data_IF_500384113505
#
_entry.id   IF_500384113505
#
_cell.length_a   1.000
_cell.length_b   1.000
_cell.length_c   1.000
_cell.angle_alpha   90.00
_cell.angle_beta   90.00
_cell.angle_gamma   90.00
#
_symmetry.space_group_name_H-M   'P 1'
#
loop_
_entity.id
_entity.type
_entity.pdbx_description
1 polymer ?
#
# COMPACT_ATOMS: atom_id res chain seq x y z
N UNK A 1 -6.51 -12.88 9.74
CA UNK A 1 -5.83 -12.02 9.45
C UNK A 1 -4.85 -11.97 10.44
N UNK A 2 -3.56 -11.53 9.77
CA UNK A 2 -2.38 -11.97 10.07
C UNK A 2 -2.07 -11.21 11.43
N UNK A 3 -1.30 -12.04 12.67
CA UNK A 3 -1.15 -11.32 13.69
C UNK A 3 -0.34 -10.86 13.45
N UNK A 4 -0.07 -9.30 14.35
CA UNK A 4 0.87 -8.02 14.69
C UNK A 4 1.48 -8.49 15.91
N UNK A 5 2.36 -8.24 16.57
CA UNK A 5 2.97 -7.60 17.69
C UNK A 5 2.09 -6.27 17.85
N UNK A 6 2.27 -5.74 18.73
CA UNK A 6 1.44 -4.56 19.91
C UNK A 6 2.34 -3.20 19.37
N UNK A 7 3.64 -3.58 19.35
CA UNK A 7 4.45 -2.35 19.30
C UNK A 7 4.99 -2.02 17.37
N UNK A 8 4.33 -3.17 16.63
CA UNK A 8 4.75 -2.93 15.61
C UNK A 8 4.29 -1.85 14.73
N UNK A 9 5.30 -0.90 14.12
CA UNK A 9 4.75 0.14 13.24
C UNK A 9 4.49 0.11 11.96
N UNK A 10 3.15 0.31 11.52
CA UNK A 10 2.92 0.19 10.53
C UNK A 10 2.97 1.85 9.45
N UNK A 11 3.29 1.43 8.78
CA UNK A 11 3.23 2.35 7.59
C UNK A 11 2.14 2.52 6.40
N UNK A 12 1.80 3.35 6.07
CA UNK A 12 0.62 3.74 4.70
C UNK A 12 1.15 4.63 3.88
N UNK A 13 0.83 4.11 2.54
CA UNK A 13 1.23 4.87 1.24
C UNK A 13 0.37 4.62 0.34
N UNK A 14 0.43 5.70 -0.29
CA UNK A 14 -1.14 5.50 -1.94
C UNK A 14 -0.18 5.31 -3.09
N UNK A 15 -1.21 5.75 -4.09
CA UNK A 15 -0.34 6.77 -5.18
C UNK A 15 0.50 7.69 -5.24
N UNK A 16 0.12 8.90 -4.33
CA UNK A 16 0.67 10.11 -4.55
C UNK A 16 -0.16 11.27 -3.75
N UNK A 17 0.70 12.05 -3.87
CA UNK A 17 0.28 13.66 -3.08
C UNK A 17 -1.14 13.92 -3.16
N UNK A 18 -1.86 13.53 -4.25
CA UNK A 18 -3.02 13.61 -4.62
C UNK A 18 -4.02 12.55 -4.26
N UNK A 19 -3.58 11.50 -3.67
CA UNK A 19 -4.57 11.00 -2.54
C UNK A 19 -4.54 10.86 -1.66
N UNK A 20 -5.76 10.92 -0.37
CA UNK A 20 -5.83 10.51 0.78
C UNK A 20 -5.92 8.72 1.66
N UNK A 21 -5.75 8.21 0.72
CA UNK A 21 -5.98 6.68 0.73
C UNK A 21 -4.99 6.52 2.10
N UNK A 22 -3.47 6.80 2.27
CA UNK A 22 -2.86 6.63 3.29
C UNK A 22 -3.29 7.05 4.60
N UNK A 23 -4.03 8.50 4.61
CA UNK A 23 -4.38 9.33 5.69
C UNK A 23 -5.55 8.30 6.31
N UNK A 24 -6.62 7.99 5.34
CA UNK A 24 -7.94 7.13 5.62
C UNK A 24 -7.30 5.97 6.12
N UNK A 25 -6.20 5.51 5.86
CA UNK A 25 -5.65 4.10 6.42
C UNK A 25 -5.15 4.09 7.65
N UNK A 26 -4.32 5.50 7.64
CA UNK A 26 -3.35 5.63 9.30
C UNK A 26 -4.89 5.82 9.92
N UNK A 27 -5.92 6.24 9.90
CA UNK A 27 -6.74 7.02 10.89
C UNK A 27 -7.38 5.51 11.50
N UNK A 28 -7.63 4.44 10.52
CA UNK A 28 -8.11 3.18 10.97
C UNK A 28 -7.50 2.50 11.87
N UNK A 29 -6.24 2.64 11.49
CA UNK A 29 -4.51 2.07 12.05
C UNK A 29 -4.74 2.34 13.48
N UNK A 30 -4.83 3.91 13.15
CA UNK A 30 -4.68 4.69 15.10
C UNK A 30 -5.86 4.32 15.98
N UNK A 31 -7.26 4.77 15.32
CA UNK A 31 -8.01 4.63 16.40
C UNK A 31 -8.24 3.20 17.22
N UNK A 32 -7.77 2.26 16.80
CA UNK A 32 -7.45 1.27 18.17
C UNK A 32 -5.87 1.55 18.84
N UNK A 33 -5.16 2.39 18.19
CA UNK A 33 -3.80 2.66 19.76
C UNK A 33 -2.35 2.09 18.53
N UNK A 34 -2.92 1.38 17.55
CA UNK A 34 -1.76 0.90 16.82
C UNK A 34 -0.77 1.93 16.52
N UNK A 35 0.26 1.79 16.65
CA UNK A 35 1.29 2.51 16.02
C UNK A 35 1.12 3.06 14.52
N UNK A 36 1.36 4.13 14.10
CA UNK A 36 1.33 4.23 12.59
C UNK A 36 1.91 5.42 12.31
N UNK A 37 2.50 5.53 10.79
CA UNK A 37 3.07 6.68 10.26
C UNK A 37 2.54 6.73 8.79
N UNK A 38 2.24 7.97 8.16
CA UNK A 38 2.28 8.18 6.93
C UNK A 38 3.31 8.24 6.02
N UNK A 39 3.63 7.74 4.80
CA UNK A 39 4.50 8.06 4.00
C UNK A 39 4.24 8.94 3.05
N UNK A 40 4.67 10.06 2.96
CA UNK A 40 4.34 11.47 2.07
C UNK A 40 5.06 11.11 0.80
N UNK A 41 4.63 11.71 -0.37
CA UNK A 41 4.65 11.67 -1.74
C UNK A 41 4.35 10.27 -2.49
N UNK A 42 4.06 8.94 -1.73
CA UNK A 42 3.24 7.65 -1.77
C UNK A 42 4.75 7.31 -2.67
N UNK A 43 3.71 6.37 -3.73
CA UNK A 43 5.01 5.50 -4.43
C UNK A 43 4.87 6.29 -5.31
N UNK A 44 4.37 7.45 -6.23
CA UNK A 44 5.00 8.63 -7.11
C UNK A 44 6.45 9.17 -6.81
N UNK A 45 6.60 9.15 -5.42
CA UNK A 45 7.54 9.89 -4.78
C UNK A 45 9.04 9.49 -4.04
N UNK A 46 8.28 8.18 -4.54
CA UNK A 46 9.24 6.71 -4.21
C UNK A 46 10.08 6.98 -5.39
N UNK A 47 9.53 6.64 -6.69
CA UNK A 47 9.48 6.68 -7.91
C UNK A 47 10.21 8.23 -8.38
N UNK A 48 10.25 9.06 -7.79
CA UNK A 48 10.87 10.14 -8.34
C UNK A 48 12.08 10.05 -7.48
N UNK A 49 12.50 9.78 -6.28
CA UNK A 49 13.64 9.47 -5.69
C UNK A 49 14.78 8.35 -5.84
N UNK A 50 13.95 8.02 -7.07
CA UNK A 50 14.83 6.86 -8.02
C UNK A 50 15.03 5.68 -6.82
N UNK A 51 14.18 4.70 -6.18
CA UNK A 51 13.95 3.91 -5.44
C UNK A 51 13.72 2.69 -6.36
N UNK A 52 13.83 1.75 -6.03
CA UNK A 52 13.50 0.63 -6.25
C UNK A 52 12.08 -0.15 -6.09
N UNK A 53 11.45 -0.80 -7.26
CA UNK A 53 10.33 -1.21 -6.65
C UNK A 53 10.39 -3.16 -6.81
N UNK A 54 9.88 -3.69 -5.95
CA UNK A 54 10.09 -5.26 -5.79
C UNK A 54 8.01 -5.71 -7.02
N UNK A 55 8.17 -6.14 -8.16
CA UNK A 55 7.46 -6.19 -8.95
C UNK A 55 7.03 -7.87 -8.98
N UNK A 56 5.97 -8.34 -8.57
CA UNK A 56 5.38 -9.63 -8.48
C UNK A 56 4.74 -9.76 -9.81
N UNK A 57 4.65 -10.65 -10.58
CA UNK A 57 3.80 -10.67 -11.85
C UNK A 57 2.64 -11.68 -11.64
N UNK A 58 1.88 -10.82 -11.55
CA UNK A 58 0.29 -11.74 -11.72
C UNK A 58 0.48 -12.23 -12.47
N UNK A 59 0.19 -13.68 -12.06
CA UNK A 59 -0.12 -14.59 -13.29
C UNK A 59 -1.42 -14.27 -13.41
N UNK A 60 -1.89 -13.84 -14.73
CA UNK A 60 -3.08 -13.16 -15.29
C UNK A 60 -3.98 -14.67 -15.29
N UNK A 61 -5.26 -14.71 -14.57
CA UNK A 61 -6.25 -15.53 -15.19
C UNK A 61 -6.46 -15.73 -16.08
N UNK A 62 -6.30 -16.57 -17.35
CA UNK A 62 -6.89 -16.80 -18.50
C UNK A 62 -7.95 -16.99 -18.64
N UNK A 63 -9.22 -16.09 -18.43
CA UNK A 63 -10.06 -16.70 -18.90
C UNK A 63 -10.00 -17.17 -20.20
N UNK A 64 -9.92 -18.08 -20.86
CA UNK A 64 -10.34 -18.75 -22.06
C UNK A 64 -12.02 -19.16 -22.26
N UNK A 65 -12.20 -18.08 -23.26
CA UNK A 65 -13.46 -18.24 -23.64
C UNK A 65 -13.16 -18.26 -25.33
N UNK A 66 -12.98 -18.85 -25.97
CA UNK A 66 -13.25 -19.24 -27.12
C UNK A 66 -13.83 -19.63 -27.88
N UNK A 67 -14.84 -18.82 -28.59
CA UNK A 67 -15.22 -19.65 -29.77
C UNK A 67 -15.55 -18.31 -30.51
N UNK A 68 -16.08 -18.45 -31.94
CA UNK A 68 -16.05 -17.50 -33.09
C UNK A 68 -17.15 -15.96 -33.49
#
# INVERSE_FOLDING_TARGET
>A
MREYPADTLFMTYCAGPHCNGATRGAIRLAKPGQPVKIVTGGVTGWLDEAFALETQAVSACTEMEQEP
#
